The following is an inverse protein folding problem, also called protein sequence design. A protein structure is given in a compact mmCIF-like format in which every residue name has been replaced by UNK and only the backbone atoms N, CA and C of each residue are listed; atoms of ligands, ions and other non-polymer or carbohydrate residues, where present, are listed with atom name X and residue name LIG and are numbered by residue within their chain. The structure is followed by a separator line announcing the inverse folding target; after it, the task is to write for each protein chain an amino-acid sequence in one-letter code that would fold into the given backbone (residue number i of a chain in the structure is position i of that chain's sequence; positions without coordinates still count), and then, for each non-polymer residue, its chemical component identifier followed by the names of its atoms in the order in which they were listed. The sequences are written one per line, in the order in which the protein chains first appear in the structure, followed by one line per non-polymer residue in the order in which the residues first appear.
data_IF_677690400226
#
_entry.id   IF_677690400226
#
_cell.length_a   1.000
_cell.length_b   1.000
_cell.length_c   1.000
_cell.angle_alpha   90.00
_cell.angle_beta   90.00
_cell.angle_gamma   90.00
#
_symmetry.space_group_name_H-M   'P 1'
#
loop_
_entity.id
_entity.type
_entity.pdbx_description
1 polymer ?
#
# COMPACT_ATOMS: atom_id res chain seq x y z
N UNK A 1 16.68 8.48 -14.21
CA UNK A 1 16.19 9.11 -12.85
C UNK A 1 16.40 8.32 -11.54
N UNK A 2 16.86 8.21 -10.65
CA UNK A 2 17.39 7.72 -10.03
C UNK A 2 16.63 7.89 -8.85
N UNK A 3 15.49 6.54 -8.47
CA UNK A 3 14.76 6.51 -7.41
C UNK A 3 15.25 6.71 -6.26
N UNK A 4 14.78 7.44 -5.24
CA UNK A 4 15.31 7.20 -3.89
C UNK A 4 14.25 6.69 -3.33
N UNK A 5 13.98 5.44 -2.90
CA UNK A 5 13.16 5.60 -1.63
C UNK A 5 14.15 5.01 -0.52
N UNK A 6 13.52 5.61 0.78
CA UNK A 6 14.00 5.63 2.05
C UNK A 6 12.83 4.52 2.79
N UNK A 7 13.32 3.48 2.97
CA UNK A 7 12.39 2.67 3.63
C UNK A 7 12.87 2.17 5.16
N UNK A 8 12.46 3.03 6.29
CA UNK A 8 13.15 2.44 8.11
C UNK A 8 12.58 1.60 8.26
N UNK A 9 13.09 0.23 8.21
CA UNK A 9 13.02 -0.69 9.62
C UNK A 9 13.69 -1.58 10.02
N UNK A 10 13.94 -1.37 11.30
CA UNK A 10 14.87 -1.78 12.63
C UNK A 10 13.98 -2.76 13.56
N UNK A 11 14.29 -4.28 12.85
CA UNK A 11 14.03 -4.98 13.79
C UNK A 11 14.50 -6.86 12.88
N UNK A 12 15.32 -7.78 13.29
CA UNK A 12 15.69 -8.60 12.84
C UNK A 12 17.04 -9.04 11.35
N UNK A 13 17.93 -8.85 11.10
CA UNK A 13 18.48 -7.73 10.47
C UNK A 13 19.67 -8.54 10.07
N UNK A 14 19.27 -9.28 8.71
CA UNK A 14 19.95 -8.69 7.52
C UNK A 14 19.62 -9.32 5.85
N UNK A 15 19.56 -10.43 5.54
CA UNK A 15 18.65 -10.93 4.67
C UNK A 15 17.32 -10.35 4.28
N UNK A 16 16.02 -10.44 4.73
CA UNK A 16 15.46 -9.32 4.90
C UNK A 16 15.36 -7.69 4.48
N UNK A 17 15.72 -7.38 5.29
CA UNK A 17 16.70 -6.08 4.85
C UNK A 17 17.37 -5.83 3.85
N UNK A 18 18.10 -6.47 3.62
CA UNK A 18 19.48 -6.75 2.09
C UNK A 18 18.38 -7.14 1.37
N UNK A 19 16.78 -7.65 1.11
CA UNK A 19 16.11 -8.17 0.23
C UNK A 19 15.26 -6.57 -0.16
N UNK A 20 14.68 -6.27 0.83
CA UNK A 20 14.11 -4.86 1.02
C UNK A 20 14.66 -3.82 0.28
N UNK A 21 15.87 -3.32 1.05
CA UNK A 21 16.73 -2.66 0.02
C UNK A 21 17.55 -3.04 -1.16
N UNK A 22 17.64 -3.83 -1.48
CA UNK A 22 18.08 -4.30 -3.10
C UNK A 22 16.46 -4.35 -4.53
N UNK A 23 15.53 -4.34 -3.64
CA UNK A 23 14.07 -4.74 -4.41
C UNK A 23 13.66 -3.26 -4.94
N UNK A 24 13.17 -2.94 -6.01
CA UNK A 24 12.92 -1.75 -6.35
C UNK A 24 11.56 -1.49 -5.95
N UNK A 25 11.14 -0.89 -5.33
CA UNK A 25 9.83 -0.16 -4.85
C UNK A 25 8.44 -0.42 -5.92
N UNK A 26 7.72 -0.70 -5.90
CA UNK A 26 6.41 -0.92 -6.48
C UNK A 26 6.02 -0.05 -7.32
N UNK A 27 5.91 0.39 -8.62
CA UNK A 27 5.30 1.60 -8.94
C UNK A 27 3.56 1.10 -8.41
N UNK A 28 2.57 2.20 -7.99
CA UNK A 28 1.05 2.56 -8.31
C UNK A 28 0.45 3.20 -8.72
N UNK A 29 -0.78 3.27 -9.18
CA UNK A 29 -1.60 3.87 -9.68
C UNK A 29 -2.99 3.69 -9.10
N UNK A 30 -3.91 5.23 -8.70
CA UNK A 30 -5.39 5.33 -8.44
C UNK A 30 -5.84 5.74 -9.61
N UNK A 31 -6.67 5.32 -10.37
CA UNK A 31 -7.39 5.83 -11.29
C UNK A 31 -9.08 5.67 -11.53
N UNK A 32 -9.28 6.92 -10.97
CA UNK A 32 -10.65 7.51 -10.58
C UNK A 32 -11.98 7.00 -12.19
N UNK A 33 -12.58 5.53 -11.89
CA UNK A 33 -13.80 5.44 -13.02
C UNK A 33 -15.11 6.32 -12.59
N UNK A 34 -15.39 6.95 -11.33
CA UNK A 34 -16.61 7.29 -11.25
C UNK A 34 -16.34 8.39 -9.78
N UNK A 35 -16.88 8.45 -8.96
CA UNK A 35 -17.34 9.63 -7.80
C UNK A 35 -16.96 9.27 -7.19
N UNK A 36 -17.10 7.51 -6.76
CA UNK A 36 -16.65 6.10 -5.56
C UNK A 36 -15.58 5.62 -5.92
N UNK A 37 -15.94 5.27 -7.40
CA UNK A 37 -15.01 4.05 -7.91
C UNK A 37 -13.67 4.04 -8.44
N UNK A 38 -12.62 3.36 -7.80
CA UNK A 38 -11.46 3.65 -8.07
C UNK A 38 -10.82 2.12 -8.94
N UNK A 39 -10.06 2.23 -9.79
CA UNK A 39 -9.00 1.11 -9.90
C UNK A 39 -7.98 1.51 -9.41
N UNK A 40 -7.30 0.33 -8.58
CA UNK A 40 -5.94 0.15 -7.77
C UNK A 40 -5.35 -0.52 -8.94
N UNK A 41 -4.21 0.09 -9.56
CA UNK A 41 -2.86 -1.16 -9.81
C UNK A 41 -1.72 -1.25 -9.14
N UNK A 42 -0.85 -2.01 -8.94
CA UNK A 42 0.47 -1.94 -8.19
C UNK A 42 1.20 -2.79 -9.46
N UNK A 43 2.30 -2.23 -9.79
CA UNK A 43 3.58 -2.92 -10.62
C UNK A 43 4.77 -3.44 -10.02
N UNK A 44 4.84 -4.81 -9.86
CA UNK A 44 6.00 -5.19 -9.26
C UNK A 44 7.37 -5.40 -10.30
N UNK A 45 8.21 -5.91 -10.40
CA UNK A 45 9.26 -5.95 -11.63
C UNK A 45 8.85 -7.69 -12.03
N UNK A 46 8.00 -8.52 -11.59
CA UNK A 46 7.32 -9.61 -12.33
C UNK A 46 5.78 -10.00 -12.61
N UNK A 47 5.36 -8.87 -12.00
CA UNK A 47 4.09 -8.89 -12.22
C UNK A 47 3.14 -7.37 -11.85
N UNK A 48 1.80 -7.61 -12.02
CA UNK A 48 0.52 -6.34 -11.97
C UNK A 48 0.03 -6.78 -11.40
N UNK A 49 -0.18 -6.50 -10.03
CA UNK A 49 -2.17 -6.71 -9.48
C UNK A 49 -2.75 -5.25 -9.76
N UNK A 50 -3.67 -5.77 -10.35
CA UNK A 50 -5.25 -4.43 -10.50
C UNK A 50 -6.65 -5.22 -10.27
N UNK A 51 -6.98 -4.26 -9.32
CA UNK A 51 -8.59 -4.60 -8.73
C UNK A 51 -9.40 -3.40 -8.40
N UNK A 52 -10.41 -3.09 -8.61
CA UNK A 52 -11.39 -2.36 -8.56
C UNK A 52 -11.95 -2.43 -6.84
N UNK A 53 -12.10 -1.12 -6.81
CA UNK A 53 -12.77 -0.88 -5.17
C UNK A 53 -13.67 0.45 -4.98
N UNK A 54 -14.45 0.40 -4.63
CA UNK A 54 -15.65 1.52 -4.30
C UNK A 54 -15.41 2.08 -2.76
N UNK A 55 -15.24 3.18 -2.79
CA UNK A 55 -15.21 4.04 -1.31
C UNK A 55 -15.93 3.72 -0.19
N UNK A 56 -16.06 2.81 0.88
CA UNK A 56 -16.32 2.46 2.11
C UNK A 56 -17.01 1.12 2.04
N UNK A 57 -17.11 0.49 0.84
CA UNK A 57 -17.12 -0.85 1.10
C UNK A 57 -15.89 -1.75 0.90
N UNK A 58 -16.53 -2.80 1.28
CA UNK A 58 -15.83 -4.55 1.67
C UNK A 58 -15.29 -5.13 0.06
N UNK A 59 -14.27 -5.30 0.02
CA UNK A 59 -13.73 -6.05 -1.04
C UNK A 59 -12.51 -7.44 -0.70
N UNK A 60 -12.71 -8.61 -0.87
CA UNK A 60 -11.97 -9.66 -1.02
C UNK A 60 -11.04 -9.29 -1.79
N UNK A 61 -9.71 -9.17 -1.57
CA UNK A 61 -8.39 -9.10 -2.70
C UNK A 61 -7.89 -10.47 -1.58
N UNK A 62 -7.41 -11.37 -3.23
CA UNK A 62 -6.22 -12.37 -2.82
C UNK A 62 -5.02 -11.85 -3.06
N UNK A 63 -3.80 -11.87 -2.06
CA UNK A 63 -2.56 -11.51 -1.92
C UNK A 63 -1.94 -12.29 -2.94
N UNK A 64 -0.74 -11.60 -3.22
CA UNK A 64 0.29 -12.87 -4.32
C UNK A 64 0.52 -13.62 -3.47
N UNK A 65 0.86 -13.80 -2.13
CA UNK A 65 1.18 -15.37 -1.27
C UNK A 65 -0.33 -16.35 -1.32
N UNK A 66 -0.88 -16.01 -2.17
CA UNK A 66 -2.98 -17.21 -2.31
C UNK A 66 -3.50 -16.64 -0.77
N UNK A 67 -3.17 -15.63 0.31
CA UNK A 67 -3.86 -15.53 1.86
C UNK A 67 -4.65 -14.32 0.54
N UNK A 68 -6.04 -14.31 1.89
CA UNK A 68 -7.03 -13.06 1.20
C UNK A 68 -7.49 -12.16 2.41
N UNK A 69 -7.98 -11.16 2.11
CA UNK A 69 -7.99 -10.23 3.22
C UNK A 69 -9.24 -9.14 2.72
N UNK A 70 -9.82 -8.68 3.71
CA UNK A 70 -11.22 -8.11 3.29
C UNK A 70 -10.09 -6.77 3.28
N UNK A 71 -10.48 -5.77 2.30
CA UNK A 71 -9.95 -4.65 2.20
C UNK A 71 -11.17 -3.67 2.33
N UNK A 72 -10.92 -2.13 2.93
CA UNK A 72 -11.66 -1.52 3.06
C UNK A 72 -11.00 -0.32 2.49
N UNK A 73 -11.46 1.11 1.36
CA UNK A 73 -10.60 2.08 1.34
C UNK A 73 -11.90 3.45 2.03
N UNK A 74 -11.17 4.24 2.37
CA UNK A 74 -12.27 5.73 3.16
C UNK A 74 -11.32 6.78 2.61
N UNK A 75 -12.16 8.13 2.02
CA UNK A 75 -11.11 9.26 2.07
C UNK A 75 -11.06 9.85 3.38
N UNK A 76 -9.93 9.92 4.32
CA UNK A 76 -10.40 10.90 5.47
C UNK A 76 -9.88 12.27 5.15
N UNK A 77 -9.63 12.97 3.64
CA UNK A 77 -9.71 14.14 3.23
C UNK A 77 -9.60 14.26 2.00
N UNK A 78 -9.53 15.11 0.86
CA UNK A 78 -9.17 15.20 -0.91
C UNK A 78 -8.14 14.69 -1.02
N UNK A 79 -7.32 14.62 -0.01
CA UNK A 79 -5.63 14.16 -0.51
C UNK A 79 -5.06 13.03 0.08
N UNK A 80 -6.35 12.24 1.33
CA UNK A 80 -5.95 11.61 2.27
C UNK A 80 -6.57 10.31 1.87
N UNK A 81 -5.84 9.16 1.60
CA UNK A 81 -6.94 7.65 1.19
C UNK A 81 -6.43 6.65 2.82
N UNK A 82 -7.42 6.48 3.23
CA UNK A 82 -6.92 5.28 4.71
C UNK A 82 -7.37 3.88 3.74
N UNK A 83 -6.54 2.89 3.38
CA UNK A 83 -6.48 1.77 3.72
C UNK A 83 -6.87 0.73 5.08
N UNK A 84 -8.01 -0.29 5.04
CA UNK A 84 -7.79 -1.58 5.87
C UNK A 84 -8.09 -2.59 5.65
N UNK A 85 -6.71 -3.71 5.52
CA UNK A 85 -6.90 -4.61 5.18
C UNK A 85 -6.81 -5.72 7.00
N UNK A 86 -7.74 -6.69 6.32
CA UNK A 86 -7.86 -7.74 7.84
C UNK A 86 -7.94 -8.95 6.97
N UNK A 87 -6.93 -9.94 7.39
CA UNK A 87 -6.98 -10.94 6.92
C UNK A 87 -8.47 -11.95 7.24
N UNK A 88 -8.41 -13.35 6.31
CA UNK A 88 -9.50 -13.60 6.42
C UNK A 88 -9.63 -15.09 7.42
N UNK A 89 -8.20 -15.24 7.76
CA UNK A 89 -7.99 -16.72 8.41
C UNK A 89 -7.48 -15.85 10.09
N UNK A 90 -8.20 -14.41 10.49
CA UNK A 90 -7.65 -14.01 11.49
C UNK A 90 -6.13 -13.82 11.81
N UNK A 91 -5.48 -13.28 11.21
CA UNK A 91 -3.92 -12.57 11.04
C UNK A 91 -4.50 -11.28 11.86
N UNK A 92 -3.52 -10.28 11.78
CA UNK A 92 -3.58 -8.86 12.31
C UNK A 92 -4.16 -7.86 11.75
N UNK A 93 -4.71 -7.00 11.65
CA UNK A 93 -5.16 -5.80 10.80
C UNK A 93 -4.04 -4.99 10.29
N UNK A 94 -4.21 -4.55 9.21
CA UNK A 94 -2.89 -3.75 8.82
C UNK A 94 -3.61 -2.33 8.28
N UNK A 95 -3.25 -1.01 8.60
CA UNK A 95 -3.33 0.19 8.14
C UNK A 95 -3.19 0.69 7.27
N UNK A 96 -3.06 1.10 6.32
CA UNK A 96 -2.39 2.30 5.12
C UNK A 96 -3.16 3.40 5.26
N UNK A 97 -2.38 4.54 5.35
CA UNK A 97 -2.14 5.80 5.14
C UNK A 97 -1.76 6.28 4.32
N UNK A 98 -2.41 6.87 2.78
CA UNK A 98 -1.79 7.58 1.60
C UNK A 98 -1.77 8.88 1.80
N UNK A 99 -1.34 9.82 1.83
CA UNK A 99 -0.95 11.10 1.83
C UNK A 99 -0.47 11.36 0.45
N UNK A 100 -1.14 12.46 -0.49
CA UNK A 100 -0.64 12.88 -1.91
C UNK A 100 -0.61 14.07 -1.41
N UNK A 101 0.79 14.60 -2.23
CA UNK A 101 1.25 16.17 -2.20
C UNK A 101 1.51 16.54 -3.40
N UNK A 102 1.19 17.47 -4.30
CA UNK A 102 1.62 17.59 -6.08
C UNK A 102 2.10 16.40 -6.27
N UNK A 103 3.42 16.24 -6.73
CA UNK A 103 3.82 15.30 -7.49
C UNK A 103 4.48 14.38 -6.56
N UNK A 104 3.97 14.29 -5.26
CA UNK A 104 4.50 13.18 -3.90
C UNK A 104 3.49 12.51 -3.61
N UNK A 105 3.74 11.12 -3.13
CA UNK A 105 3.16 10.34 -2.24
C UNK A 105 4.00 9.91 -1.21
N UNK A 106 3.24 9.92 0.25
CA UNK A 106 3.99 9.17 1.67
C UNK A 106 2.65 7.98 1.93
N UNK A 107 2.97 7.02 1.80
CA UNK A 107 2.38 5.99 2.34
C UNK A 107 3.33 5.80 4.04
N UNK A 108 1.66 5.78 4.59
CA UNK A 108 2.77 4.98 6.17
C UNK A 108 1.51 3.70 6.72
N UNK A 109 2.67 2.58 7.29
CA UNK A 109 1.59 1.65 7.59
C UNK A 109 2.08 1.42 8.59
N UNK A 110 0.69 0.93 9.49
CA UNK A 110 0.75 0.02 10.94
C UNK A 110 0.20 -1.02 10.87
N UNK A 111 0.79 -2.11 11.94
CA UNK A 111 -0.07 -3.07 12.13
C UNK A 111 -0.88 -3.44 13.41
N UNK A 112 -2.27 -3.52 13.47
CA UNK A 112 -2.69 -4.00 14.69
C UNK A 112 -1.98 -4.42 16.01
N UNK A 113 -2.06 -3.92 17.38
CA UNK A 113 -1.19 -4.31 18.70
C UNK A 113 0.31 -4.13 18.11
N UNK A 114 0.85 -3.38 17.36
CA UNK A 114 2.19 -2.97 17.35
C UNK A 114 2.12 -1.71 17.23
N UNK A 115 3.89 -1.10 17.97
CA UNK A 115 4.09 -0.07 18.10
C UNK A 115 5.04 0.90 16.85
N UNK A 116 5.27 -0.59 16.14
CA UNK A 116 6.02 -0.29 14.90
C UNK A 116 5.10 0.25 13.59
N UNK A 117 5.51 1.39 13.36
CA UNK A 117 5.02 1.85 11.93
C UNK A 117 6.54 2.32 10.47
N UNK A 118 5.98 2.08 9.83
CA UNK A 118 6.48 2.02 8.19
C UNK A 118 5.99 3.33 7.62
N UNK A 119 7.37 3.97 7.08
CA UNK A 119 6.75 4.56 6.36
C UNK A 119 8.04 4.51 4.55
N UNK A 120 6.91 5.22 3.62
CA UNK A 120 7.05 4.97 2.40
C UNK A 120 7.24 5.74 1.49
N UNK A 121 8.46 6.39 0.94
CA UNK A 121 7.73 7.78 0.31
C UNK A 121 8.19 7.55 -1.39
N UNK A 122 6.81 8.44 -2.34
CA UNK A 122 7.32 8.16 -3.40
C UNK A 122 6.97 9.45 -4.41
N UNK A 123 7.71 8.93 -5.44
CA UNK A 123 7.32 10.15 -6.20
C UNK A 123 6.73 9.83 -7.72
N UNK A 124 6.16 10.98 -8.31
CA UNK A 124 5.59 10.77 -9.40
C UNK A 124 6.16 10.33 -10.86
N UNK A 125 5.95 9.03 -11.33
CA UNK A 125 6.50 9.09 -12.84
C UNK A 125 6.26 9.34 -13.81
N UNK A 126 6.93 10.02 -14.51
CA UNK A 126 6.08 10.66 -15.96
C UNK A 126 6.36 9.36 -16.67
#
# INVERSE_FOLDING_TARGET
MLLHSSISFVTDSNQNLIKMLTTKAPIFSFTCIDENTFNFTLQMPHTTMTHVFKLGEETEVVRRDGSKVIQTNTLESDNVLKQVMVPTDGGRVTYFRWEFVDKEAKMTIKMEGSDIEATVYYEEVD
#
